data_IF_375367302881
#
_entry.id   IF_375367302881
#
_cell.length_a   1.000
_cell.length_b   1.000
_cell.length_c   1.000
_cell.angle_alpha   90.00
_cell.angle_beta   90.00
_cell.angle_gamma   90.00
#
_symmetry.space_group_name_H-M   'P 1'
#
loop_
_entity.id
_entity.type
_entity.pdbx_description
1 polymer ?
#
# COMPACT_ATOMS: atom_id res chain seq x y z
N UNK A 1 4.56 37.15 -42.68
CA UNK A 1 5.14 35.99 -42.25
C UNK A 1 3.85 34.97 -41.64
N UNK A 2 3.33 34.38 -42.83
CA UNK A 2 2.05 33.02 -42.28
C UNK A 2 2.68 32.03 -41.30
N UNK A 3 2.37 32.44 -40.24
CA UNK A 3 2.89 31.70 -38.93
C UNK A 3 1.56 30.24 -39.55
N UNK A 4 2.06 28.86 -39.84
CA UNK A 4 1.32 27.73 -39.94
C UNK A 4 0.62 27.49 -38.69
N UNK A 5 -0.97 27.00 -39.38
CA UNK A 5 -1.67 26.41 -38.05
C UNK A 5 -1.39 25.44 -37.12
N UNK A 6 -0.61 24.30 -38.09
CA UNK A 6 0.33 23.60 -36.99
C UNK A 6 0.88 23.52 -35.47
N UNK A 7 1.54 25.58 -35.65
CA UNK A 7 2.55 25.56 -34.86
C UNK A 7 1.02 25.76 -33.26
N UNK A 8 0.53 26.63 -33.92
CA UNK A 8 -0.71 26.91 -32.62
C UNK A 8 -1.38 25.59 -31.77
N UNK A 9 -1.64 24.79 -32.80
CA UNK A 9 -2.14 23.25 -32.33
C UNK A 9 -0.79 22.61 -31.68
N UNK A 10 0.20 22.35 -32.04
CA UNK A 10 1.19 22.32 -31.10
C UNK A 10 1.13 22.70 -29.76
N UNK A 11 1.11 23.81 -29.41
CA UNK A 11 1.59 25.17 -28.32
C UNK A 11 -0.25 24.63 -27.73
N UNK A 12 -1.18 24.29 -28.04
CA UNK A 12 -2.32 24.33 -27.51
C UNK A 12 -2.65 22.44 -27.14
N UNK A 13 -2.00 22.07 -27.79
CA UNK A 13 -1.93 20.41 -26.76
C UNK A 13 -1.04 20.48 -25.88
N UNK A 14 0.32 20.98 -25.98
CA UNK A 14 0.87 21.00 -24.66
C UNK A 14 0.92 21.89 -23.26
N UNK A 15 0.17 23.24 -23.37
CA UNK A 15 -0.51 23.52 -22.28
C UNK A 15 -1.82 22.78 -21.67
N UNK A 16 -2.93 21.70 -22.26
CA UNK A 16 -3.84 21.01 -21.95
C UNK A 16 -2.93 19.67 -21.11
N UNK A 17 -1.66 19.22 -21.54
CA UNK A 17 -1.43 18.09 -20.84
C UNK A 17 -0.38 18.85 -19.91
N UNK A 18 -0.20 19.78 -19.59
CA UNK A 18 0.21 20.67 -18.41
C UNK A 18 -0.59 20.81 -17.29
N UNK A 19 -1.89 21.37 -17.65
CA UNK A 19 -3.02 21.23 -16.17
C UNK A 19 -3.77 20.07 -15.92
N UNK A 20 -3.48 19.17 -16.59
CA UNK A 20 -3.77 17.43 -16.29
C UNK A 20 -3.06 16.87 -14.65
N UNK A 21 -1.36 17.63 -14.88
CA UNK A 21 -0.42 17.35 -13.97
C UNK A 21 -1.06 17.81 -12.62
N UNK A 22 -1.02 19.01 -12.70
CA UNK A 22 -1.79 19.97 -11.63
C UNK A 22 -2.28 19.35 -10.85
N UNK A 23 -3.80 19.22 -11.51
CA UNK A 23 -5.09 18.92 -11.16
C UNK A 23 -4.60 17.30 -9.96
N UNK A 24 -4.09 16.28 -10.59
CA UNK A 24 -3.86 15.53 -10.10
C UNK A 24 -3.24 15.88 -8.41
N UNK A 25 -2.11 16.54 -8.71
CA UNK A 25 -1.62 16.52 -7.50
C UNK A 25 -1.94 17.27 -6.25
N UNK A 26 -2.53 18.26 -6.84
CA UNK A 26 -3.93 18.80 -5.61
C UNK A 26 -4.86 17.79 -4.99
N UNK A 27 -5.38 17.33 -5.46
CA UNK A 27 -5.59 16.05 -5.08
C UNK A 27 -5.09 15.23 -3.79
N UNK A 28 -3.85 14.68 -4.64
CA UNK A 28 -3.29 13.51 -3.66
C UNK A 28 -2.41 15.08 -2.03
N UNK A 29 -2.69 15.60 -2.19
CA UNK A 29 -2.38 16.97 -1.36
C UNK A 29 -3.28 17.02 -0.14
N UNK A 30 -4.54 16.64 -0.23
CA UNK A 30 -5.82 16.77 0.41
C UNK A 30 -6.19 15.57 1.00
N UNK A 31 -5.64 14.67 1.10
CA UNK A 31 -6.05 13.61 1.40
C UNK A 31 -4.79 13.40 2.96
N UNK A 32 -5.52 12.20 3.98
CA UNK A 32 -4.47 12.62 4.91
C UNK A 32 -2.91 12.33 5.15
N UNK A 33 -2.27 12.24 5.75
CA UNK A 33 -0.77 11.82 5.65
C UNK A 33 -1.21 10.19 6.11
N UNK A 34 -1.73 9.85 6.57
CA UNK A 34 -2.26 8.12 6.86
C UNK A 34 -2.65 7.38 5.73
N UNK A 35 -3.42 7.96 4.85
CA UNK A 35 -3.96 7.66 3.69
C UNK A 35 -2.66 7.32 2.50
N UNK A 36 -1.83 8.48 2.06
CA UNK A 36 -1.49 8.82 1.67
C UNK A 36 -0.11 8.07 1.37
N UNK A 37 0.39 8.04 2.73
CA UNK A 37 1.47 6.51 3.59
C UNK A 37 0.95 5.51 2.70
N UNK A 38 0.27 4.68 3.47
CA UNK A 38 -0.56 3.59 2.90
C UNK A 38 -0.71 3.31 1.06
N UNK A 39 -1.29 4.64 0.93
CA UNK A 39 -1.32 4.23 -0.83
C UNK A 39 0.15 3.97 -1.90
N UNK A 40 0.96 4.61 -0.85
CA UNK A 40 2.46 5.21 -1.37
C UNK A 40 2.85 3.32 -1.33
N UNK A 41 2.80 2.59 0.16
CA UNK A 41 3.32 1.40 0.20
C UNK A 41 2.80 0.69 -0.55
N UNK A 42 1.30 0.62 -0.91
CA UNK A 42 0.96 -0.17 -2.17
C UNK A 42 1.22 -0.37 -2.85
N UNK A 43 1.31 1.29 -3.88
CA UNK A 43 2.49 1.10 -5.16
C UNK A 43 3.39 0.87 -5.11
N UNK A 44 4.26 1.14 -4.09
CA UNK A 44 5.38 0.45 -4.03
C UNK A 44 5.50 -1.22 -4.05
N UNK A 45 5.14 -1.35 -3.24
CA UNK A 45 4.69 -2.98 -3.18
C UNK A 45 3.24 -3.70 -3.72
N UNK A 46 2.99 -3.50 -4.56
CA UNK A 46 1.93 -4.46 -5.36
C UNK A 46 1.27 -5.61 -4.38
N UNK A 47 2.09 -6.30 -4.30
CA UNK A 47 1.90 -7.78 -3.13
C UNK A 47 2.34 -7.90 -1.44
N UNK A 48 1.01 -7.45 -1.12
CA UNK A 48 0.92 -6.98 0.59
C UNK A 48 2.29 -8.08 1.34
N UNK A 49 2.71 -9.18 0.61
CA UNK A 49 4.20 -10.13 1.84
C UNK A 49 5.06 -9.34 0.87
N UNK A 50 5.55 -8.23 -0.06
CA UNK A 50 6.84 -7.70 -0.04
C UNK A 50 6.61 -6.41 0.54
N UNK A 51 5.74 -6.06 1.42
CA UNK A 51 5.97 -4.86 2.33
C UNK A 51 7.48 -5.31 3.29
N UNK A 52 8.03 -4.31 3.60
CA UNK A 52 9.46 -4.00 4.36
C UNK A 52 10.21 -4.95 3.46
N UNK A 53 10.60 -4.59 2.37
CA UNK A 53 11.36 -4.88 0.92
C UNK A 53 11.75 -6.67 1.28
N UNK A 54 10.44 -7.12 1.67
CA UNK A 54 10.77 -8.69 1.79
C UNK A 54 11.06 -9.49 0.29
N UNK A 55 12.01 -10.05 0.38
CA UNK A 55 12.75 -11.12 -0.94
C UNK A 55 11.92 -12.40 -1.28
N UNK A 56 11.08 -12.70 -0.52
CA UNK A 56 10.64 -14.19 -0.11
C UNK A 56 9.53 -13.79 1.21
N UNK A 57 8.44 -15.19 0.69
CA UNK A 57 7.32 -15.05 1.50
C UNK A 57 7.94 -15.68 3.00
N UNK A 58 7.68 -15.09 4.11
CA UNK A 58 7.74 -14.97 5.42
C UNK A 58 6.59 -14.47 6.50
N UNK A 59 6.59 -14.97 7.34
CA UNK A 59 6.02 -14.31 8.72
C UNK A 59 7.41 -13.34 9.45
N UNK A 60 6.56 -12.47 9.24
CA UNK A 60 7.69 -11.54 10.23
C UNK A 60 6.94 -10.41 11.11
N UNK A 61 7.64 -9.71 11.67
CA UNK A 61 6.36 -9.28 13.16
C UNK A 61 6.40 -7.78 12.16
N UNK A 62 7.36 -7.10 11.53
CA UNK A 62 6.82 -5.79 10.53
C UNK A 62 5.73 -6.13 9.67
N UNK A 63 5.36 -6.95 9.06
CA UNK A 63 4.20 -7.37 8.33
C UNK A 63 2.89 -6.60 9.40
N UNK A 64 3.08 -7.57 10.59
CA UNK A 64 2.17 -7.28 11.38
C UNK A 64 1.85 -6.27 11.48
N UNK A 65 2.48 -5.28 12.10
CA UNK A 65 2.49 -4.30 12.52
C UNK A 65 2.03 -3.08 11.63
N UNK A 66 2.73 -2.98 9.70
CA UNK A 66 2.09 -2.45 8.97
C UNK A 66 1.07 -2.24 8.77
N UNK A 67 0.55 -3.45 8.29
CA UNK A 67 -0.88 -4.08 8.22
C UNK A 67 -1.92 -3.87 8.94
N UNK A 68 -1.36 -3.89 10.22
CA UNK A 68 -2.44 -3.58 11.36
C UNK A 68 -2.49 -1.92 11.46
N UNK A 69 -1.86 -0.99 10.74
CA UNK A 69 -1.69 0.20 10.85
C UNK A 69 -2.26 0.30 9.60
N UNK A 70 -2.43 -0.06 8.66
CA UNK A 70 -3.40 -0.07 7.43
C UNK A 70 -4.64 -0.37 7.41
N UNK A 71 -4.74 -1.14 8.34
CA UNK A 71 -6.08 -1.95 9.02
C UNK A 71 -6.85 -0.45 9.30
N UNK A 72 -5.89 0.34 10.66
CA UNK A 72 -6.76 1.61 11.45
C UNK A 72 -6.95 2.47 10.46
N UNK A 73 -6.40 2.71 9.27
CA UNK A 73 -6.14 3.38 8.53
C UNK A 73 -8.10 2.96 7.51
N UNK A 74 -7.93 1.58 7.24
CA UNK A 74 -8.94 1.17 6.46
C UNK A 74 -10.31 2.05 7.81
N UNK A 75 -10.21 1.85 8.56
CA UNK A 75 -11.09 1.89 10.30
C UNK A 75 -11.38 3.33 9.98
N UNK A 76 -10.82 4.07 9.93
CA UNK A 76 -10.67 5.19 10.12
C UNK A 76 -11.56 6.03 8.27
N UNK A 77 -11.46 5.71 7.47
CA UNK A 77 -11.16 6.12 6.09
C UNK A 77 -12.48 5.35 5.53
N UNK A 78 -12.68 4.03 5.32
CA UNK A 78 -13.60 3.17 4.91
C UNK A 78 -12.90 2.83 3.37
N UNK A 79 -11.71 2.81 3.00
CA UNK A 79 -11.22 2.77 1.88
C UNK A 79 -11.46 1.16 1.91
N UNK A 80 -11.70 0.75 0.82
CA UNK A 80 -11.83 -1.23 1.01
C UNK A 80 -10.52 -1.58 0.17
N UNK A 81 -10.02 -0.68 -0.83
CA UNK A 81 -8.72 -1.15 -1.09
C UNK A 81 -7.22 -1.40 -0.20
N UNK A 82 -7.33 -0.88 0.88
CA UNK A 82 -6.60 -0.82 1.93
C UNK A 82 -6.63 -1.86 2.85
N UNK A 83 -7.82 -2.31 3.27
CA UNK A 83 -8.35 -3.87 3.68
C UNK A 83 -8.32 -4.94 2.68
N UNK A 84 -8.47 -4.95 1.64
CA UNK A 84 -8.08 -5.98 0.68
C UNK A 84 -7.14 -5.99 0.48
N UNK A 85 -6.10 -5.24 0.72
CA UNK A 85 -4.45 -5.39 0.39
C UNK A 85 -3.48 -5.98 1.15
N UNK A 86 -4.68 -5.83 2.94
CA UNK A 86 -4.23 -6.41 4.24
C UNK A 86 -4.71 -7.83 3.98
N UNK A 87 -6.27 -8.16 3.95
CA UNK A 87 -6.61 -9.24 3.89
C UNK A 87 -5.60 -10.37 2.88
N UNK A 88 -5.06 -9.57 1.23
CA UNK A 88 -4.49 -10.67 0.72
C UNK A 88 -3.11 -11.43 1.06
N UNK A 89 -2.46 -10.55 1.97
CA UNK A 89 -1.79 -11.58 2.56
C UNK A 89 -1.89 -12.13 3.48
N UNK A 90 -2.61 -12.42 4.72
CA UNK A 90 -3.59 -13.46 5.19
C UNK A 90 -3.48 -14.43 4.25
N UNK A 91 -4.19 -14.68 2.77
CA UNK A 91 -5.32 -15.36 2.02
C UNK A 91 -3.51 -15.73 1.37
N UNK A 92 -2.66 -15.35 1.57
CA UNK A 92 -1.62 -15.84 0.84
C UNK A 92 -0.49 -16.80 2.09
N UNK A 93 -1.25 -16.00 3.02
CA UNK A 93 -0.15 -16.94 4.39
C UNK A 93 -0.97 -18.16 5.06
N UNK A 94 -1.92 -17.86 4.97
CA UNK A 94 -3.03 -19.08 5.68
C UNK A 94 -4.14 -19.51 4.50
N UNK A 95 -3.79 -20.81 4.44
CA UNK A 95 -4.44 -21.65 3.53
C UNK A 95 -6.11 -22.16 3.99
N UNK A 96 -6.86 -22.71 3.32
CA UNK A 96 -8.28 -23.14 3.75
C UNK A 96 -8.46 -24.32 4.52
N UNK A 97 -7.09 -25.32 4.73
CA UNK A 97 -6.78 -26.57 5.58
C UNK A 97 -6.40 -26.04 6.32
N UNK A 98 -5.99 -25.00 6.87
CA UNK A 98 -5.62 -24.35 8.07
C UNK A 98 -3.67 -24.38 8.16
N UNK A 99 -3.21 -24.64 7.12
CA UNK A 99 -1.84 -24.41 7.17
C UNK A 99 -1.37 -22.94 6.42
N UNK A 100 -0.09 -22.98 6.76
CA UNK A 100 0.63 -21.88 7.00
C UNK A 100 1.53 -21.71 6.17
N UNK A 101 2.01 -20.53 5.10
CA UNK A 101 2.85 -20.95 4.53
C UNK A 101 4.35 -20.19 4.83
N UNK A 102 5.49 -20.81 4.64
CA UNK A 102 6.76 -20.52 5.13
C UNK A 102 7.32 -20.25 6.97
N UNK A 103 6.03 -20.89 7.79
CA UNK A 103 6.40 -21.54 8.91
C UNK A 103 6.95 -21.88 9.65
N UNK A 104 8.36 -21.62 10.27
CA UNK A 104 8.96 -22.69 11.00
C UNK A 104 8.87 -22.42 12.71
N UNK A 105 8.51 -23.24 13.11
CA UNK A 105 8.61 -23.39 14.79
C UNK A 105 9.85 -23.04 15.35
N UNK A 106 10.27 -23.07 14.75
CA UNK A 106 11.83 -21.94 15.15
C UNK A 106 11.75 -20.01 14.97
N UNK A 107 11.04 -19.92 14.59
CA UNK A 107 10.81 -18.15 14.35
C UNK A 107 10.11 -18.04 15.48
N UNK A 108 9.73 -18.46 16.74
CA UNK A 108 9.22 -18.02 17.69
C UNK A 108 9.08 -16.64 18.12
N UNK A 109 10.22 -15.96 17.79
CA UNK A 109 10.53 -14.56 18.63
C UNK A 109 9.50 -13.50 18.88
N UNK A 110 8.25 -13.76 17.52
CA UNK A 110 7.48 -12.16 17.32
C UNK A 110 6.17 -13.03 17.38
N UNK A 111 5.52 -14.15 17.72
CA UNK A 111 4.34 -14.36 18.12
C UNK A 111 4.26 -14.71 19.65
N UNK A 112 5.49 -14.47 20.21
CA UNK A 112 5.45 -14.92 21.73
C UNK A 112 5.15 -13.48 22.40
N UNK A 113 5.70 -12.93 22.05
CA UNK A 113 5.88 -11.14 22.57
C UNK A 113 4.62 -10.47 22.30
N UNK A 114 4.03 -10.83 21.62
CA UNK A 114 2.31 -9.87 21.55
C UNK A 114 1.46 -10.85 22.52
N UNK A 115 1.68 -12.08 22.91
CA UNK A 115 0.64 -12.53 23.88
C UNK A 115 0.86 -12.22 25.41
N UNK A 116 2.38 -12.54 25.66
CA UNK A 116 2.62 -12.05 26.88
C UNK A 116 2.67 -10.43 27.92
N UNK A 117 1.82 -9.44 26.40
CA UNK A 117 2.68 -7.91 27.20
C UNK A 117 0.73 -7.99 27.51
N UNK A 118 -0.33 -8.38 27.32
CA UNK A 118 -1.32 -8.21 27.73
C UNK A 118 -1.80 -8.94 28.80
N UNK A 119 -0.69 -9.76 29.88
CA UNK A 119 -1.46 -10.31 31.26
C UNK A 119 -0.84 -9.76 32.09
N UNK A 120 0.00 -8.71 31.67
CA UNK A 120 0.19 -7.27 33.11
C UNK A 120 -0.43 -6.07 32.87
#
# INVERSE_FOLDING_TARGET
MRRTPFYNFFIVALLVTMTASVSAQQVASKLPWSVRLTESEMIRYPESWQLDFQPKLKWDYCHGLELGAMLDVYDAYGDKKIRDYAIAYADTMVHEDGSITAYKLTDYSCLLYTSDAADD
#
